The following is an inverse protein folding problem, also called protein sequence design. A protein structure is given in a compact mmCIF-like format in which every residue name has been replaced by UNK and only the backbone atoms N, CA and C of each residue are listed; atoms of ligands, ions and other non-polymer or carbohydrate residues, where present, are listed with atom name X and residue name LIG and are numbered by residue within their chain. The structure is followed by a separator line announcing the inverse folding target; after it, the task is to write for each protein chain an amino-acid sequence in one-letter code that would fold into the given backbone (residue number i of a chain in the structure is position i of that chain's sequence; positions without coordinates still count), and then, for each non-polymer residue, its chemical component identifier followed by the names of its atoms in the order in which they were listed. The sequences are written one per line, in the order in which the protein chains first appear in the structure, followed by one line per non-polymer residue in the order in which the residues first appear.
data_IF_805080066869
#
_entry.id   IF_805080066869
#
_cell.length_a   1.000
_cell.length_b   1.000
_cell.length_c   1.000
_cell.angle_alpha   90.00
_cell.angle_beta   90.00
_cell.angle_gamma   90.00
#
_symmetry.space_group_name_H-M   'P 1'
#
loop_
_entity.id
_entity.type
_entity.pdbx_description
1 polymer ?
#
# COMPACT_ATOMS: atom_id res chain seq x y z
N UNK A 1 -29.83 2.69 -52.13
CA UNK A 1 -28.82 2.26 -51.61
C UNK A 1 -28.78 1.23 -52.18
N UNK A 2 -27.68 0.80 -52.81
CA UNK A 2 -27.98 -1.24 -53.30
C UNK A 2 -26.45 -1.36 -52.72
N UNK A 3 -26.76 -3.00 -52.71
CA UNK A 3 -25.24 -3.26 -52.59
C UNK A 3 -24.61 -3.85 -53.59
N UNK A 4 -23.13 -3.81 -53.19
CA UNK A 4 -21.98 -3.57 -54.45
C UNK A 4 -21.84 -4.36 -54.33
N UNK A 5 -21.71 -5.93 -54.09
CA UNK A 5 -21.77 -7.19 -53.95
C UNK A 5 -22.71 -8.05 -55.04
N UNK A 6 -24.10 -7.79 -55.04
CA UNK A 6 -25.27 -8.32 -54.82
C UNK A 6 -26.17 -7.73 -56.10
N UNK A 7 -26.21 -6.35 -55.78
CA UNK A 7 -27.04 -5.53 -56.23
C UNK A 7 -28.37 -5.49 -55.29
N UNK A 8 -28.70 -6.08 -54.60
CA UNK A 8 -29.82 -6.33 -53.49
C UNK A 8 -29.70 -4.19 -53.08
N UNK A 9 -31.35 -4.08 -52.75
CA UNK A 9 -31.96 -3.06 -52.09
C UNK A 9 -31.89 -3.36 -50.61
N UNK A 10 -31.84 -4.79 -49.87
CA UNK A 10 -32.10 -5.25 -48.62
C UNK A 10 -30.71 -4.99 -47.77
N UNK A 11 -31.33 -3.30 -47.39
CA UNK A 11 -29.71 -3.17 -46.30
C UNK A 11 -30.31 -2.65 -45.07
N UNK A 12 -29.81 -3.22 -43.85
CA UNK A 12 -30.57 -3.58 -42.41
C UNK A 12 -29.13 -2.81 -42.05
N UNK A 13 -29.69 -2.18 -40.63
CA UNK A 13 -28.96 -1.58 -39.78
C UNK A 13 -29.03 -2.47 -38.39
N UNK A 14 -27.76 -3.20 -38.62
CA UNK A 14 -27.02 -4.09 -37.05
C UNK A 14 -26.80 -2.87 -36.30
N UNK A 15 -27.85 -2.27 -35.52
CA UNK A 15 -27.45 -1.81 -34.14
C UNK A 15 -26.79 -1.99 -33.15
N UNK A 16 -26.43 -3.32 -32.78
CA UNK A 16 -26.17 -4.17 -31.72
C UNK A 16 -24.52 -3.93 -32.12
N UNK A 17 -24.17 -3.71 -33.09
CA UNK A 17 -22.02 -4.24 -34.26
C UNK A 17 -22.04 -2.30 -34.71
N UNK A 18 -23.08 -1.80 -34.97
CA UNK A 18 -22.98 -0.27 -35.63
C UNK A 18 -22.65 -0.49 -37.00
N UNK A 19 -23.18 -1.12 -37.82
CA UNK A 19 -22.83 -1.54 -39.16
C UNK A 19 -23.74 -1.58 -40.09
N UNK A 20 -23.66 -1.42 -41.14
CA UNK A 20 -25.00 -1.19 -42.25
C UNK A 20 -24.63 -2.77 -43.07
N UNK A 21 -25.70 -3.48 -42.93
CA UNK A 21 -25.42 -4.89 -43.46
C UNK A 21 -26.15 -4.97 -44.53
N UNK A 22 -25.76 -6.17 -45.69
CA UNK A 22 -27.18 -6.67 -46.66
C UNK A 22 -27.45 -7.61 -46.12
N UNK A 23 -29.02 -7.46 -46.17
CA UNK A 23 -29.65 -9.08 -45.41
C UNK A 23 -30.22 -10.29 -46.58
N UNK A 24 -29.62 -9.57 -47.46
CA UNK A 24 -29.60 -10.97 -49.01
C UNK A 24 -28.30 -11.27 -48.98
N UNK A 25 -27.27 -10.94 -48.82
CA UNK A 25 -25.21 -11.51 -48.65
C UNK A 25 -24.86 -11.93 -47.51
N UNK A 26 -25.42 -10.53 -46.60
CA UNK A 26 -24.25 -10.83 -45.05
C UNK A 26 -23.58 -9.75 -45.50
N UNK A 27 -22.75 -8.94 -46.31
CA UNK A 27 -21.60 -8.23 -46.52
C UNK A 27 -22.08 -6.82 -45.92
N UNK A 28 -21.05 -6.45 -45.02
CA UNK A 28 -21.09 -5.14 -44.42
C UNK A 28 -20.83 -4.29 -45.46
N UNK A 29 -21.62 -3.24 -46.16
CA UNK A 29 -21.53 -2.24 -46.71
C UNK A 29 -21.31 -1.08 -46.48
N UNK A 30 -21.27 -0.53 -45.32
CA UNK A 30 -20.66 0.86 -44.49
C UNK A 30 -20.77 0.37 -42.81
N UNK A 31 -19.81 1.35 -41.80
CA UNK A 31 -19.87 1.18 -40.55
C UNK A 31 -20.65 2.77 -39.92
N UNK A 32 -21.43 2.41 -38.99
CA UNK A 32 -22.16 3.59 -38.70
C UNK A 32 -21.58 4.86 -37.89
N UNK A 33 -20.58 3.59 -37.27
CA UNK A 33 -19.60 4.55 -36.48
C UNK A 33 -18.02 4.81 -37.06
N UNK A 34 -18.20 6.00 -37.46
CA UNK A 34 -16.31 6.41 -37.88
C UNK A 34 -15.55 6.52 -36.86
N UNK A 35 -14.92 4.67 -36.32
CA UNK A 35 -13.61 4.87 -35.24
C UNK A 35 -12.37 5.79 -36.14
N UNK A 36 -12.64 7.36 -35.76
CA UNK A 36 -11.66 8.46 -36.05
C UNK A 36 -10.13 8.01 -34.97
N UNK A 37 -9.54 7.27 -35.21
CA UNK A 37 -8.46 7.40 -34.05
C UNK A 37 -8.19 9.08 -34.01
N UNK A 38 -7.81 9.28 -32.91
CA UNK A 38 -7.40 10.12 -32.17
C UNK A 38 -7.86 11.63 -32.92
N UNK A 39 -8.67 12.20 -32.42
CA UNK A 39 -8.87 13.68 -31.77
C UNK A 39 -9.85 14.17 -30.14
N UNK A 40 -9.26 14.22 -29.16
CA UNK A 40 -10.09 14.94 -27.73
C UNK A 40 -11.18 14.27 -27.20
N UNK A 41 -11.36 13.26 -26.06
CA UNK A 41 -12.70 12.71 -25.64
C UNK A 41 -13.50 14.00 -25.41
N UNK A 42 -14.71 14.39 -26.21
CA UNK A 42 -15.74 15.18 -25.68
C UNK A 42 -15.95 14.98 -24.59
N UNK A 43 -15.71 15.49 -23.29
CA UNK A 43 -16.14 15.31 -22.00
C UNK A 43 -17.25 15.81 -21.63
N UNK A 44 -18.53 14.75 -22.05
CA UNK A 44 -19.46 14.74 -21.75
C UNK A 44 -19.63 15.24 -20.11
N UNK A 45 -20.27 16.78 -20.22
CA UNK A 45 -19.80 17.10 -18.41
C UNK A 45 -21.06 16.94 -17.77
N UNK A 46 -20.84 15.28 -17.45
CA UNK A 46 -21.89 15.09 -16.34
C UNK A 46 -22.25 16.23 -14.98
N UNK A 47 -23.24 17.48 -15.16
CA UNK A 47 -23.20 18.36 -14.13
C UNK A 47 -23.95 17.55 -13.14
N UNK A 48 -22.95 16.47 -12.05
CA UNK A 48 -23.21 16.18 -10.74
C UNK A 48 -23.97 17.45 -10.06
N UNK A 49 -25.77 17.72 -9.79
CA UNK A 49 -25.37 18.92 -8.23
C UNK A 49 -24.89 18.15 -7.38
N UNK A 50 -23.87 18.62 -6.92
CA UNK A 50 -23.20 18.08 -5.74
C UNK A 50 -23.42 18.86 -4.52
N UNK A 51 -24.86 19.42 -3.99
CA UNK A 51 -25.28 20.07 -3.41
C UNK A 51 -25.20 18.60 -2.40
N UNK A 52 -26.05 17.52 -2.49
CA UNK A 52 -26.52 16.50 -1.53
C UNK A 52 -25.43 15.71 -1.10
N UNK A 53 -23.96 15.52 -2.56
CA UNK A 53 -22.58 14.88 -1.54
C UNK A 53 -22.30 15.69 -0.93
N UNK A 54 -22.03 17.03 -1.26
CA UNK A 54 -21.20 17.94 -0.14
C UNK A 54 -21.39 18.20 1.34
N UNK A 55 -22.81 17.96 1.60
CA UNK A 55 -23.49 18.08 2.72
C UNK A 55 -22.82 16.64 3.29
N UNK A 56 -23.16 15.07 3.22
CA UNK A 56 -22.87 14.02 3.17
C UNK A 56 -21.53 14.35 3.17
N UNK A 57 -20.32 14.50 2.48
CA UNK A 57 -18.84 14.25 2.89
C UNK A 57 -18.90 14.99 3.94
N UNK A 58 -19.02 16.26 3.94
CA UNK A 58 -18.95 16.98 5.42
C UNK A 58 -19.06 16.55 6.59
N UNK A 59 -20.36 16.02 6.56
CA UNK A 59 -21.09 15.14 8.02
C UNK A 59 -20.00 13.89 8.03
N UNK A 60 -19.84 13.44 7.12
CA UNK A 60 -18.59 12.19 7.07
C UNK A 60 -17.58 12.45 7.68
N UNK A 61 -16.87 14.05 6.97
CA UNK A 61 -15.28 14.43 7.69
C UNK A 61 -15.39 15.28 9.09
N UNK A 62 -17.13 15.47 9.25
CA UNK A 62 -16.69 16.03 10.50
C UNK A 62 -17.02 14.84 11.57
N UNK A 63 -17.70 13.87 11.36
CA UNK A 63 -18.00 12.53 12.28
C UNK A 63 -16.48 12.31 12.49
N UNK A 64 -15.37 11.90 11.15
CA UNK A 64 -14.55 11.22 11.33
C UNK A 64 -13.42 12.09 12.35
N UNK A 65 -13.18 13.63 12.04
CA UNK A 65 -12.72 15.05 13.03
C UNK A 65 -13.14 14.63 14.40
N UNK A 66 -14.23 14.46 14.83
CA UNK A 66 -14.48 14.25 15.99
C UNK A 66 -14.50 12.84 16.53
N UNK A 67 -14.73 11.60 15.94
CA UNK A 67 -13.82 10.55 16.53
C UNK A 67 -11.91 10.87 16.46
N UNK A 68 -11.58 11.21 15.54
CA UNK A 68 -9.85 11.54 15.72
C UNK A 68 -9.83 12.56 17.23
N UNK A 69 -9.96 13.49 17.56
CA UNK A 69 -10.57 14.38 18.38
C UNK A 69 -10.76 14.05 19.49
N UNK A 70 -11.93 12.99 19.66
CA UNK A 70 -12.27 12.39 20.78
C UNK A 70 -11.12 10.86 21.28
N UNK A 71 -11.00 10.32 20.02
CA UNK A 71 -9.46 9.34 19.84
C UNK A 71 -8.18 9.97 21.02
N UNK A 72 -8.23 11.36 21.17
CA UNK A 72 -6.62 11.83 21.17
C UNK A 72 -5.66 11.14 19.79
N UNK A 73 -6.11 11.17 18.59
CA UNK A 73 -5.43 10.63 17.81
C UNK A 73 -4.51 12.05 17.18
N UNK A 74 -5.57 12.83 16.96
CA UNK A 74 -4.54 14.56 16.53
C UNK A 74 -3.51 14.84 17.38
N UNK A 75 -3.66 14.83 18.30
CA UNK A 75 -2.07 15.39 19.26
C UNK A 75 -0.91 14.61 19.68
N UNK A 76 -1.09 12.94 19.31
CA UNK A 76 0.37 12.55 19.51
C UNK A 76 1.24 12.78 18.20
N UNK A 77 2.33 13.67 18.86
CA UNK A 77 3.34 14.34 18.16
C UNK A 77 3.95 12.77 17.71
N UNK A 78 3.51 12.22 16.46
CA UNK A 78 4.28 11.18 16.02
C UNK A 78 5.75 10.87 16.65
N UNK A 79 6.37 10.20 17.11
CA UNK A 79 7.64 10.28 17.57
C UNK A 79 8.38 9.85 16.28
N UNK A 80 9.52 10.61 15.85
CA UNK A 80 10.62 10.67 14.99
C UNK A 80 10.46 9.14 14.81
N UNK A 81 10.82 8.73 15.85
CA UNK A 81 11.10 7.20 16.08
C UNK A 81 10.23 5.89 15.50
N UNK A 82 8.80 6.57 15.70
CA UNK A 82 7.86 5.65 15.68
C UNK A 82 7.92 5.71 13.86
N UNK A 83 7.95 7.12 13.09
CA UNK A 83 7.71 6.77 11.57
C UNK A 83 8.97 6.35 11.22
N UNK A 84 10.20 6.60 11.76
CA UNK A 84 11.99 5.39 11.44
C UNK A 84 11.56 4.06 11.68
N UNK A 85 11.16 3.78 12.89
CA UNK A 85 10.40 1.65 12.85
C UNK A 85 9.50 1.72 11.74
N UNK A 86 8.43 2.64 12.12
CA UNK A 86 7.28 2.32 10.97
C UNK A 86 8.34 2.13 9.25
N UNK A 87 8.94 3.00 8.83
CA UNK A 87 9.88 2.88 7.35
C UNK A 87 10.96 1.76 7.69
N UNK A 88 11.15 1.14 8.76
CA UNK A 88 12.60 0.48 8.11
C UNK A 88 11.15 -1.07 8.55
N UNK A 89 10.04 -1.36 9.36
CA UNK A 89 9.32 -2.71 8.73
C UNK A 89 8.82 -3.04 7.82
N UNK A 90 8.91 -1.44 6.63
CA UNK A 90 8.93 -2.06 5.44
C UNK A 90 9.58 -2.83 4.73
N UNK A 91 10.91 -3.59 5.24
CA UNK A 91 11.98 -3.86 5.27
C UNK A 91 11.52 -5.24 5.78
N UNK A 92 11.51 -6.60 4.96
CA UNK A 92 11.16 -8.38 5.19
C UNK A 92 12.09 -8.36 6.53
N UNK A 93 13.42 -8.18 6.70
CA UNK A 93 14.07 -8.66 7.31
C UNK A 93 13.46 -8.06 8.82
N UNK A 94 13.40 -6.68 8.77
CA UNK A 94 13.16 -5.85 10.10
C UNK A 94 11.90 -6.58 10.28
N UNK A 95 10.97 -6.31 9.98
CA UNK A 95 9.91 -7.09 10.08
C UNK A 95 9.69 -8.96 10.70
N UNK A 96 10.21 -9.26 9.88
CA UNK A 96 10.99 -10.74 10.49
C UNK A 96 11.84 -10.63 11.55
N UNK A 97 12.66 -10.30 12.14
CA UNK A 97 13.18 -9.90 13.68
C UNK A 97 12.09 -8.93 14.53
N UNK A 98 11.57 -8.18 14.17
CA UNK A 98 10.11 -7.05 15.24
C UNK A 98 9.28 -8.55 15.65
N UNK A 99 8.62 -9.45 14.16
CA UNK A 99 7.61 -10.25 14.92
C UNK A 99 8.30 -11.42 15.64
N UNK A 100 9.64 -11.51 15.52
CA UNK A 100 10.08 -12.78 16.92
C UNK A 100 10.40 -12.14 18.43
N UNK A 101 11.23 -10.89 18.08
CA UNK A 101 11.21 -10.39 19.49
C UNK A 101 9.87 -9.98 20.02
N UNK A 102 8.70 -9.49 19.31
CA UNK A 102 7.22 -9.33 19.78
C UNK A 102 6.96 -10.39 20.42
N UNK A 103 6.43 -11.58 19.48
CA UNK A 103 6.40 -12.76 20.38
C UNK A 103 6.88 -13.07 21.26
N UNK A 104 8.38 -13.17 21.55
CA UNK A 104 9.33 -13.06 22.55
C UNK A 104 8.78 -12.05 24.18
N UNK A 105 7.88 -11.34 23.80
CA UNK A 105 7.86 -10.29 24.44
C UNK A 105 8.65 -8.81 25.27
N UNK A 106 9.99 -8.98 24.15
CA UNK A 106 11.07 -8.42 24.43
C UNK A 106 10.71 -6.69 23.88
N UNK A 107 10.00 -6.93 23.28
CA UNK A 107 9.66 -5.07 22.52
C UNK A 107 7.58 -4.61 23.39
N UNK A 108 7.83 -5.25 23.94
CA UNK A 108 6.34 -4.74 25.10
C UNK A 108 6.60 -4.03 26.22
N UNK A 109 5.86 -2.69 25.90
CA UNK A 109 5.99 -1.91 26.49
C UNK A 109 7.36 -0.79 26.42
N UNK A 110 8.13 -1.17 25.60
CA UNK A 110 8.99 -0.55 25.07
C UNK A 110 8.91 0.76 23.85
N UNK A 111 9.58 1.98 24.37
CA UNK A 111 9.59 3.44 23.32
C UNK A 111 10.18 2.70 22.23
N UNK A 112 9.35 3.46 21.08
CA UNK A 112 9.81 3.22 19.91
C UNK A 112 11.75 3.32 19.62
N UNK A 113 12.06 4.16 19.97
CA UNK A 113 13.63 4.45 19.91
C UNK A 113 14.32 3.30 20.91
N UNK A 114 13.64 2.31 21.29
CA UNK A 114 14.44 1.46 22.09
C UNK A 114 14.12 0.10 21.52
N UNK A 115 12.83 0.07 20.84
CA UNK A 115 12.81 -0.67 20.02
C UNK A 115 13.63 -1.17 18.82
N UNK A 116 13.96 0.44 18.05
CA UNK A 116 14.82 0.45 16.61
C UNK A 116 16.42 0.21 17.35
N UNK A 117 16.66 0.76 18.49
CA UNK A 117 18.15 -0.09 18.68
C UNK A 117 18.03 -1.35 19.02
N UNK A 118 17.03 -2.23 19.69
CA UNK A 118 17.08 -3.85 19.58
C UNK A 118 17.01 -4.39 18.25
N UNK A 119 15.88 -3.91 17.11
CA UNK A 119 15.93 -3.88 15.77
C UNK A 119 17.24 -4.18 14.89
N UNK A 120 18.18 -2.78 15.23
CA UNK A 120 19.71 -2.78 14.69
C UNK A 120 20.55 -3.88 15.01
N UNK A 121 20.58 -4.21 16.69
CA UNK A 121 21.38 -4.85 17.06
C UNK A 121 21.28 -6.41 16.49
N UNK A 122 19.95 -7.01 16.46
CA UNK A 122 19.63 -8.46 15.84
C UNK A 122 19.69 -8.31 14.40
N UNK A 123 19.48 -7.09 13.62
CA UNK A 123 19.95 -7.12 12.12
C UNK A 123 21.20 -7.34 11.79
N UNK A 124 21.91 -6.68 12.57
CA UNK A 124 23.91 -6.90 12.43
C UNK A 124 24.95 -7.30 13.35
N UNK A 125 24.21 -8.47 14.29
CA UNK A 125 24.20 -8.49 15.44
C UNK A 125 25.83 -9.31 15.51
N UNK A 126 25.87 -10.12 14.36
CA UNK A 126 27.60 -10.66 14.00
C UNK A 126 28.60 -9.63 13.64
N UNK A 127 28.40 -8.15 13.82
CA UNK A 127 29.43 -7.83 13.02
C UNK A 127 28.81 -5.83 14.04
N UNK A 128 30.03 -5.69 14.22
CA UNK A 128 29.94 -4.30 14.68
C UNK A 128 29.43 -3.01 14.43
N UNK A 129 29.04 -3.32 13.10
CA UNK A 129 28.21 -2.38 11.87
C UNK A 129 27.24 -1.80 12.43
N UNK A 130 27.05 -2.28 14.00
CA UNK A 130 25.41 -2.12 14.44
C UNK A 130 25.34 -0.68 15.19
N UNK A 131 26.74 -0.50 15.81
CA UNK A 131 27.31 0.45 16.35
C UNK A 131 27.67 1.75 15.66
N UNK A 132 27.78 1.79 14.07
CA UNK A 132 27.50 2.93 13.11
C UNK A 132 25.77 3.21 12.98
N UNK A 133 25.21 2.43 12.49
CA UNK A 133 24.11 2.50 12.71
C UNK A 133 22.88 3.29 13.82
N UNK A 134 23.15 2.75 15.04
CA UNK A 134 22.99 3.68 16.20
C UNK A 134 23.36 4.60 16.05
N UNK A 135 24.73 5.50 15.65
CA UNK A 135 24.86 6.53 15.45
C UNK A 135 24.13 7.36 14.71
N UNK A 136 23.72 6.78 13.50
CA UNK A 136 23.30 7.57 12.42
C UNK A 136 21.57 8.01 13.37
N UNK A 137 21.06 6.87 14.08
CA UNK A 137 19.82 7.37 14.67
C UNK A 137 19.23 7.82 15.73
N UNK A 138 20.83 8.29 16.38
CA UNK A 138 21.17 9.40 17.57
C UNK A 138 21.10 8.44 18.78
N UNK A 139 20.80 7.15 19.05
CA UNK A 139 20.65 6.04 19.40
C UNK A 139 22.18 5.48 20.46
N UNK A 140 21.95 6.04 21.85
CA UNK A 140 23.54 5.38 22.64
C UNK A 140 23.43 3.80 23.18
N UNK A 141 24.94 3.72 22.27
CA UNK A 141 24.86 1.89 22.68
C UNK A 141 24.78 1.81 24.11
N UNK A 142 25.05 2.27 25.25
CA UNK A 142 25.13 2.00 26.15
C UNK A 142 23.38 2.19 26.88
N UNK A 143 22.52 2.15 26.27
CA UNK A 143 21.14 2.16 27.07
C UNK A 143 20.78 0.86 26.03
N UNK A 144 20.99 0.38 24.81
CA UNK A 144 20.39 -0.74 24.54
C UNK A 144 21.48 -1.77 25.05
N UNK A 145 22.75 -1.47 25.42
CA UNK A 145 23.65 -2.78 26.31
C UNK A 145 23.20 -3.14 27.57
N UNK A 146 22.40 -2.18 28.45
CA UNK A 146 21.75 -2.31 29.77
C UNK A 146 20.41 -3.02 29.55
N UNK A 147 19.44 -3.01 28.25
CA UNK A 147 18.58 -3.62 27.65
C UNK A 147 19.10 -5.02 27.66
N UNK A 148 20.22 -5.21 26.55
CA UNK A 148 20.52 -6.46 26.52
C UNK A 148 20.96 -7.54 27.57
N UNK A 149 21.62 -6.94 28.67
CA UNK A 149 22.23 -7.44 30.28
C UNK A 149 21.15 -7.96 30.71
N UNK A 150 19.63 -7.38 30.13
CA UNK A 150 18.61 -7.80 31.15
C UNK A 150 17.88 -9.15 30.28
N UNK A 151 18.15 -9.22 29.12
CA UNK A 151 17.89 -10.79 28.49
C UNK A 151 18.67 -11.54 28.81
N UNK A 152 18.03 -13.24 28.95
CA UNK A 152 19.73 -13.98 29.55
C UNK A 152 20.03 -14.18 28.30
N UNK A 153 21.88 -14.60 28.76
CA UNK A 153 22.40 -15.15 27.56
C UNK A 153 21.67 -16.64 26.92
N UNK A 154 20.97 -17.44 27.32
CA UNK A 154 20.10 -18.57 26.74
C UNK A 154 18.88 -18.03 26.28
N UNK A 155 18.16 -17.11 26.31
CA UNK A 155 17.19 -16.16 25.69
C UNK A 155 17.61 -16.01 24.58
N UNK A 156 18.99 -14.80 24.28
CA UNK A 156 19.84 -14.61 23.40
C UNK A 156 20.17 -15.19 22.26
N UNK A 157 20.24 -16.52 22.31
CA UNK A 157 20.74 -18.00 21.78
C UNK A 157 19.36 -18.14 21.16
N UNK A 158 18.27 -18.56 22.10
CA UNK A 158 17.12 -19.14 21.36
C UNK A 158 16.57 -18.43 20.58
N UNK A 159 16.78 -16.60 20.06
CA UNK A 159 16.26 -15.54 19.22
C UNK A 159 16.93 -15.87 18.53
N UNK A 160 18.29 -15.77 18.21
CA UNK A 160 18.95 -16.09 17.45
C UNK A 160 18.66 -17.13 16.34
N UNK A 161 18.67 -18.64 17.15
CA UNK A 161 18.25 -19.48 16.56
C UNK A 161 16.76 -19.46 15.96
N UNK A 162 15.77 -18.93 16.27
CA UNK A 162 14.20 -18.99 15.74
C UNK A 162 14.72 -17.82 14.56
N UNK A 163 15.72 -16.53 14.60
CA UNK A 163 15.94 -15.99 13.16
C UNK A 163 16.39 -16.47 12.18
N UNK A 164 17.34 -17.17 12.44
CA UNK A 164 18.31 -18.30 11.46
C UNK A 164 17.15 -19.50 11.03
N UNK A 165 16.67 -20.36 11.96
CA UNK A 165 15.38 -21.29 11.09
C UNK A 165 14.26 -20.78 10.63
N UNK A 166 13.92 -19.70 10.22
CA UNK A 166 13.10 -18.86 9.45
C UNK A 166 13.83 -18.06 8.39
N UNK A 167 15.55 -18.33 8.26
CA UNK A 167 16.18 -17.74 6.92
C UNK A 167 15.73 -18.92 5.93
N UNK A 168 15.83 -19.98 6.39
CA UNK A 168 16.07 -21.47 5.84
C UNK A 168 15.17 -21.79 5.23
N UNK A 169 13.94 -21.20 5.67
CA UNK A 169 12.48 -21.01 4.49
C UNK A 169 11.89 -20.55 3.67
N UNK A 170 12.99 -19.89 3.20
CA UNK A 170 12.76 -18.86 1.79
C UNK A 170 13.53 -19.07 0.78
#
# INVERSE_FOLDING_TARGET
MECPVCGSNEIVWDNKNGEVVCSNCGIIIDNIYYSGRNESESTETIIISNKFYKDDILIKELRIKTFLKKNRIENKKTDQYEIILRSMLLDAQYKKIYKVLYDEGILSGLKAKSKLGLLIYFRFALNDRYLHQLKEFGIKNENLRKRLKRISRKRLTLIFDKLNEESDRI
#
